data_IF_090570726567
#
_entry.id   IF_090570726567
#
_cell.length_a   1.000
_cell.length_b   1.000
_cell.length_c   1.000
_cell.angle_alpha   90.00
_cell.angle_beta   90.00
_cell.angle_gamma   90.00
#
_symmetry.space_group_name_H-M   'P 1'
#
loop_
_entity.id
_entity.type
_entity.pdbx_description
1 polymer ?
#
# COMPACT_ATOMS: atom_id res chain seq x y z
N UNK A 1 4.73 1.85 -22.02
CA UNK A 1 4.17 1.80 -20.40
C UNK A 1 2.73 1.54 -20.01
N UNK A 2 2.16 0.60 -19.52
CA UNK A 2 1.18 -0.40 -19.49
C UNK A 2 -0.53 0.48 -19.14
N UNK A 3 -1.13 0.18 -19.79
CA UNK A 3 -2.60 0.70 -18.98
C UNK A 3 -2.93 0.42 -17.52
N UNK A 4 -2.54 -0.71 -16.78
CA UNK A 4 -2.53 -0.77 -15.29
C UNK A 4 -1.15 0.30 -14.75
N UNK A 5 -0.21 -0.23 -15.01
CA UNK A 5 0.87 0.60 -14.21
C UNK A 5 0.73 1.97 -15.19
N UNK A 6 0.21 2.52 -15.44
CA UNK A 6 -0.77 4.22 -15.57
C UNK A 6 -1.39 4.39 -14.87
N UNK A 7 -2.15 3.52 -14.71
CA UNK A 7 -3.56 4.03 -12.95
C UNK A 7 -2.68 3.69 -12.02
N UNK A 8 -1.79 2.78 -12.11
CA UNK A 8 -1.21 2.70 -10.63
C UNK A 8 -0.35 3.98 -10.05
N UNK A 9 0.32 4.36 -11.29
CA UNK A 9 1.35 5.38 -11.42
C UNK A 9 0.59 6.73 -10.92
N UNK A 10 -0.80 6.82 -11.73
CA UNK A 10 -1.67 7.71 -11.59
C UNK A 10 -2.18 7.74 -9.99
N UNK A 11 -2.35 6.79 -9.11
CA UNK A 11 -3.34 6.70 -8.37
C UNK A 11 -1.96 7.21 -6.91
N UNK A 12 -0.59 6.68 -7.23
CA UNK A 12 0.38 6.92 -6.59
C UNK A 12 0.92 8.14 -6.41
N UNK A 13 1.09 9.43 -7.96
CA UNK A 13 1.18 10.36 -7.98
C UNK A 13 -0.03 11.12 -7.09
N UNK A 14 -1.01 10.95 -7.30
CA UNK A 14 -1.95 12.02 -7.01
C UNK A 14 -1.68 11.32 -5.04
N UNK A 15 -1.76 10.42 -4.93
CA UNK A 15 -1.20 10.27 -3.33
C UNK A 15 0.07 10.82 -3.06
N UNK A 16 0.82 11.11 -3.37
CA UNK A 16 2.05 11.61 -3.30
C UNK A 16 2.13 13.49 -3.13
N UNK A 17 1.20 13.86 -4.33
CA UNK A 17 1.17 15.03 -4.91
C UNK A 17 0.15 15.78 -3.71
N UNK A 18 -0.79 14.98 -3.43
CA UNK A 18 -1.89 15.27 -2.15
C UNK A 18 -0.99 15.40 -0.80
N UNK A 19 -0.12 14.26 -0.29
CA UNK A 19 0.94 14.00 1.06
C UNK A 19 2.10 15.64 0.75
N UNK A 20 2.74 15.70 -0.05
CA UNK A 20 3.48 17.04 -0.42
C UNK A 20 2.33 18.42 -0.46
N UNK A 21 1.55 18.18 -0.95
CA UNK A 21 0.64 19.36 -0.71
C UNK A 21 0.06 19.64 0.97
N UNK A 22 -0.03 18.57 0.96
CA UNK A 22 -0.64 18.46 3.00
C UNK A 22 0.72 18.82 3.81
N UNK A 23 1.36 18.28 3.62
CA UNK A 23 3.01 19.32 4.43
C UNK A 23 3.17 20.67 3.98
N UNK A 24 3.28 21.10 2.69
CA UNK A 24 3.61 22.46 2.76
C UNK A 24 2.64 23.48 3.30
N UNK A 25 1.75 22.93 3.07
CA UNK A 25 0.35 23.54 3.70
C UNK A 25 0.52 23.52 5.42
N UNK A 26 0.65 22.75 5.85
CA UNK A 26 0.67 22.77 7.36
C UNK A 26 1.96 23.36 7.61
N UNK A 27 3.15 22.94 6.55
CA UNK A 27 4.06 24.44 6.89
C UNK A 27 4.18 25.82 7.00
N UNK A 28 3.91 25.89 5.30
CA UNK A 28 2.94 27.62 5.62
C UNK A 28 2.42 27.81 6.41
N UNK A 29 1.03 26.94 6.56
CA UNK A 29 0.50 27.92 7.88
C UNK A 29 0.73 27.97 9.46
N UNK A 30 1.86 27.02 9.90
CA UNK A 30 2.73 27.11 10.88
C UNK A 30 3.83 28.12 10.57
N UNK A 31 4.38 28.92 9.23
CA UNK A 31 5.09 29.67 9.13
C UNK A 31 4.55 31.21 9.32
N UNK A 32 2.90 31.20 8.79
CA UNK A 32 1.58 32.39 8.76
C UNK A 32 1.48 32.58 9.96
N UNK A 33 1.81 31.95 10.91
CA UNK A 33 1.12 32.48 12.42
C UNK A 33 2.75 33.16 13.23
N UNK A 34 3.12 33.25 13.12
CA UNK A 34 4.74 33.43 13.57
C UNK A 34 4.82 34.62 13.56
N UNK A 35 4.71 35.65 12.27
CA UNK A 35 5.51 37.04 12.27
C UNK A 35 4.86 38.38 13.38
N UNK A 36 3.80 37.70 12.56
CA UNK A 36 2.60 39.27 13.08
C UNK A 36 2.02 39.48 14.66
N UNK A 37 2.14 38.13 15.14
CA UNK A 37 1.48 38.25 16.47
C UNK A 37 2.50 37.76 17.42
N UNK A 38 4.02 37.21 17.36
CA UNK A 38 5.37 37.58 17.74
C UNK A 38 5.85 38.78 17.97
N UNK A 39 5.65 39.65 16.92
CA UNK A 39 6.26 40.86 17.13
C UNK A 39 5.26 41.80 17.91
N UNK A 40 4.06 41.77 17.48
CA UNK A 40 2.61 42.58 18.51
C UNK A 40 2.87 41.99 19.56
N UNK A 41 3.30 40.65 20.22
CA UNK A 41 3.39 40.46 21.96
C UNK A 41 4.82 41.11 22.38
N UNK A 42 5.66 40.69 22.01
CA UNK A 42 6.96 41.29 22.23
C UNK A 42 7.08 42.85 22.30
N UNK A 43 6.40 43.28 21.46
CA UNK A 43 6.79 44.69 21.75
C UNK A 43 5.69 45.30 22.78
N UNK A 44 4.25 44.68 22.90
CA UNK A 44 3.52 45.03 23.77
C UNK A 44 4.34 44.25 25.07
N UNK A 45 4.87 43.51 25.23
CA UNK A 45 5.29 43.59 26.62
C UNK A 45 6.87 43.90 26.95
N UNK A 46 7.40 44.84 26.30
CA UNK A 46 8.36 46.03 26.62
C UNK A 46 7.45 47.12 26.93
N UNK A 47 6.38 47.28 26.44
CA UNK A 47 5.46 48.72 26.98
C UNK A 47 5.00 48.35 28.23
N UNK A 48 4.64 47.01 28.60
CA UNK A 48 3.95 46.81 29.87
C UNK A 48 5.31 46.83 30.60
N UNK A 49 6.51 46.29 30.53
CA UNK A 49 7.78 46.53 31.05
C UNK A 49 8.38 47.76 31.71
N UNK A 50 7.98 48.51 30.59
CA UNK A 50 8.11 50.12 30.58
C UNK A 50 7.17 50.86 31.67
N UNK A 51 5.99 50.08 31.43
CA UNK A 51 4.98 51.12 32.60
C UNK A 51 5.19 50.30 34.13
N UNK A 52 5.47 48.95 34.05
CA UNK A 52 5.74 48.56 35.46
C UNK A 52 6.96 49.34 36.12
N UNK A 53 8.50 49.46 35.47
CA UNK A 53 9.08 50.01 36.03
C UNK A 53 9.03 51.72 36.00
N UNK A 54 8.24 52.44 35.08
CA UNK A 54 7.61 53.94 35.63
C UNK A 54 6.99 53.78 36.80
N UNK A 55 5.85 52.62 37.09
CA UNK A 55 5.11 52.26 38.32
C UNK A 55 5.79 52.44 39.12
N UNK A 56 7.52 51.97 39.71
CA UNK A 56 8.06 51.48 40.49
C UNK A 56 8.86 52.61 40.43
N UNK A 57 9.04 53.06 39.57
CA UNK A 57 9.90 54.54 40.32
C UNK A 57 9.34 55.72 40.45
N UNK A 58 7.99 55.69 40.27
CA UNK A 58 6.77 56.82 41.07
C UNK A 58 6.90 56.87 42.67
N UNK A 59 7.58 55.31 43.12
CA UNK A 59 7.33 54.75 44.48
C UNK A 59 8.65 54.97 45.63
N UNK A 60 9.64 54.92 44.20
CA UNK A 60 10.91 54.71 44.94
C UNK A 60 11.59 56.30 45.43
N UNK A 61 12.19 55.95 46.12
CA UNK A 61 12.47 57.49 47.10
C UNK A 61 14.03 57.52 47.00
N UNK A 62 14.53 57.35 45.84
CA UNK A 62 16.00 57.46 45.29
C UNK A 62 16.54 58.08 44.21
N UNK A 63 17.70 58.62 43.87
CA UNK A 63 18.01 59.69 43.34
C UNK A 63 17.83 59.26 41.86
N UNK A 64 17.72 57.73 41.54
CA UNK A 64 18.28 57.32 40.18
C UNK A 64 16.41 56.85 40.07
N UNK A 65 15.52 56.91 40.50
CA UNK A 65 14.44 57.30 40.20
C UNK A 65 13.82 57.97 38.99
N UNK A 66 14.27 59.18 38.74
CA UNK A 66 13.93 59.80 37.55
C UNK A 66 14.67 59.36 36.31
N UNK A 67 15.87 58.80 36.55
CA UNK A 67 16.52 58.13 35.33
C UNK A 67 15.86 57.12 35.12
N UNK A 68 15.20 56.20 35.57
CA UNK A 68 14.52 54.79 35.42
C UNK A 68 13.25 55.33 34.90
N UNK A 69 12.60 56.46 35.08
CA UNK A 69 11.12 56.71 34.53
C UNK A 69 11.67 57.62 33.33
N UNK A 70 12.30 58.32 33.03
CA UNK A 70 13.29 58.61 31.76
C UNK A 70 13.10 57.74 30.67
N UNK A 71 14.15 56.68 31.02
CA UNK A 71 14.36 55.47 30.27
C UNK A 71 13.83 54.59 30.06
N UNK A 72 12.19 54.58 30.51
CA UNK A 72 11.35 53.98 30.64
C UNK A 72 10.34 54.55 29.49
N UNK A 73 10.38 55.96 30.03
CA UNK A 73 8.97 56.69 29.06
C UNK A 73 9.78 56.38 27.59
N UNK A 74 11.24 56.87 27.39
CA UNK A 74 11.53 57.01 26.19
C UNK A 74 11.67 55.19 25.56
N UNK A 75 11.64 54.27 26.15
CA UNK A 75 11.06 53.12 25.68
C UNK A 75 9.53 52.93 24.99
N UNK A 76 8.92 53.23 26.18
CA UNK A 76 7.54 52.98 25.27
C UNK A 76 6.56 54.20 24.67
N UNK A 77 7.78 55.48 24.48
CA UNK A 77 7.49 56.51 23.00
C UNK A 77 7.82 55.84 22.00
N UNK A 78 8.97 55.21 21.93
CA UNK A 78 9.85 54.76 20.61
C UNK A 78 9.02 53.36 20.39
N UNK A 79 7.53 52.34 21.23
CA UNK A 79 7.28 51.62 21.33
C UNK A 79 6.09 51.66 21.00
N UNK A 80 5.53 52.22 20.13
CA UNK A 80 4.14 52.99 20.37
C UNK A 80 3.40 51.56 19.00
N UNK A 81 2.93 50.85 19.71
CA UNK A 81 2.24 49.85 19.19
C UNK A 81 0.42 50.11 18.73
N UNK A 82 0.17 50.39 19.48
CA UNK A 82 -1.57 51.27 19.59
C UNK A 82 -2.03 52.98 19.37
N UNK A 83 -2.91 53.41 18.69
CA UNK A 83 -3.33 54.42 18.29
C UNK A 83 -3.28 55.15 19.71
N UNK A 84 -3.72 54.50 20.94
CA UNK A 84 -4.27 54.90 21.67
C UNK A 84 -3.77 55.43 22.96
N UNK A 85 -2.32 54.55 22.49
CA UNK A 85 -1.17 55.04 23.70
C UNK A 85 -1.06 56.22 23.87
N UNK A 86 -1.12 56.97 22.65
CA UNK A 86 -0.30 58.56 22.62
C UNK A 86 -0.66 59.93 23.38
N UNK A 87 -2.09 59.71 24.19
CA UNK A 87 -2.64 60.44 24.59
C UNK A 87 -1.91 60.22 25.75
N UNK A 88 -1.73 58.97 26.49
CA UNK A 88 -1.35 58.77 27.35
C UNK A 88 -0.32 59.08 27.74
N UNK A 89 1.18 58.56 26.68
CA UNK A 89 2.36 59.04 26.84
C UNK A 89 2.58 60.50 26.94
N UNK A 90 1.72 61.37 26.24
CA UNK A 90 1.77 62.91 26.41
C UNK A 90 1.67 62.85 28.01
N UNK A 91 0.42 62.72 28.24
CA UNK A 91 0.39 62.85 30.01
C UNK A 91 0.96 62.82 30.80
N UNK A 92 2.22 61.26 30.49
CA UNK A 92 3.33 60.89 31.33
C UNK A 92 4.22 61.90 31.24
N UNK A 93 4.93 62.21 29.71
CA UNK A 93 5.76 62.97 29.71
C UNK A 93 5.52 64.72 30.21
N UNK A 94 4.05 64.96 30.32
CA UNK A 94 4.01 66.54 31.19
C UNK A 94 3.92 66.69 32.27
N UNK A 95 3.75 65.03 33.21
CA UNK A 95 3.40 65.19 34.01
C UNK A 95 4.40 64.35 35.13
N UNK A 96 5.26 63.29 35.47
CA UNK A 96 6.51 63.07 35.30
C UNK A 96 7.34 63.77 36.06
N UNK A 97 7.84 64.96 35.43
CA UNK A 97 8.73 65.64 36.57
C UNK A 97 8.42 66.11 38.06
N UNK A 98 7.31 66.85 37.92
CA UNK A 98 6.49 67.19 38.82
C UNK A 98 5.93 65.67 39.83
N UNK A 99 5.37 64.97 39.10
CA UNK A 99 4.84 63.88 40.22
C UNK A 99 5.71 63.36 41.01
N UNK A 100 7.13 63.01 40.07
CA UNK A 100 8.44 62.60 41.07
C UNK A 100 9.16 63.64 42.15
N UNK A 101 8.95 65.06 42.09
CA UNK A 101 8.95 65.57 43.08
C UNK A 101 7.73 65.91 44.19
N UNK A 102 6.76 65.09 44.45
CA UNK A 102 6.37 65.25 45.16
C UNK A 102 4.93 65.50 45.12
N UNK A 103 4.78 66.31 43.75
CA UNK A 103 3.09 66.90 43.73
C UNK A 103 1.87 66.13 43.35
N UNK A 104 1.15 65.88 44.40
CA UNK A 104 -0.03 64.84 44.39
C UNK A 104 -0.86 65.17 43.56
N UNK A 105 -0.87 66.29 42.53
CA UNK A 105 -2.24 66.21 41.33
C UNK A 105 -1.60 65.33 39.86
N UNK A 106 0.01 66.08 40.18
CA UNK A 106 0.40 65.06 38.91
C UNK A 106 1.36 63.66 39.30
N UNK A 107 1.01 63.41 40.08
CA UNK A 107 1.07 62.07 40.95
C UNK A 107 0.05 60.83 40.47
N UNK A 108 -1.37 61.84 40.86
CA UNK A 108 -2.61 60.92 40.14
C UNK A 108 -2.82 61.22 38.98
N UNK A 109 -2.35 62.05 37.89
CA UNK A 109 -2.47 61.93 36.77
C UNK A 109 -1.51 61.37 36.00
N UNK A 110 -0.15 60.81 36.61
CA UNK A 110 0.74 60.32 35.88
C UNK A 110 0.28 58.88 36.38
N UNK A 111 -0.16 58.26 37.95
CA UNK A 111 -0.63 57.32 37.98
C UNK A 111 -1.99 56.60 36.97
N UNK A 112 -2.77 57.75 36.92
CA UNK A 112 -4.01 56.76 36.46
C UNK A 112 -3.40 56.83 34.62
N UNK A 113 -2.81 57.41 33.98
CA UNK A 113 -2.22 57.11 32.78
C UNK A 113 -1.71 56.10 32.17
N UNK A 114 -0.55 55.62 33.37
CA UNK A 114 -0.02 54.24 33.66
C UNK A 114 -0.85 53.30 33.60
N UNK A 115 -2.07 53.84 34.43
CA UNK A 115 -2.73 52.21 34.37
C UNK A 115 -3.68 52.36 32.85
N UNK A 116 -4.10 53.23 32.70
CA UNK A 116 -4.90 53.26 30.76
C UNK A 116 -4.11 52.78 29.95
N UNK A 117 -2.68 53.22 29.84
CA UNK A 117 -1.50 52.85 28.90
C UNK A 117 -1.82 51.29 28.99
N UNK A 118 -1.37 50.70 30.47
CA UNK A 118 -1.11 49.10 30.69
C UNK A 118 -2.42 48.63 30.69
N UNK A 119 -3.68 49.09 30.29
CA UNK A 119 -4.96 48.24 29.93
C UNK A 119 -5.46 48.52 28.49
N UNK A 120 -4.62 49.42 27.78
CA UNK A 120 -5.09 48.98 26.42
C UNK A 120 -3.67 48.19 25.34
N UNK A 121 -2.57 48.30 26.10
CA UNK A 121 -1.49 46.99 25.98
C UNK A 121 -2.03 46.09 26.26
N UNK A 122 -2.87 45.63 27.67
CA UNK A 122 -3.55 44.26 27.69
C UNK A 122 -4.70 43.96 26.70
N UNK A 123 -5.52 44.59 26.31
CA UNK A 123 -6.09 44.64 25.66
C UNK A 123 -5.88 44.20 24.32
N UNK A 124 -4.49 45.26 24.06
CA UNK A 124 -4.18 44.69 22.90
C UNK A 124 -3.66 43.37 22.44
N UNK A 125 -3.15 42.74 23.61
CA UNK A 125 -2.33 41.39 23.53
C UNK A 125 -3.81 40.25 23.41
N UNK A 126 -4.85 40.39 24.90
CA UNK A 126 -5.86 39.90 23.57
C UNK A 126 -6.13 39.59 22.64
N UNK A 127 -6.53 40.58 21.72
CA UNK A 127 -7.15 41.14 20.43
C UNK A 127 -6.30 40.06 19.86
N UNK A 128 -4.55 40.01 19.57
CA UNK A 128 -3.51 39.39 19.14
C UNK A 128 -3.58 38.00 19.33
N UNK A 129 -3.79 37.82 20.77
CA UNK A 129 -3.75 36.20 20.75
C UNK A 129 -4.97 35.38 20.94
N UNK A 130 -6.26 35.85 20.65
CA UNK A 130 -7.60 35.45 20.13
C UNK A 130 -7.17 35.45 18.25
N UNK A 131 -6.61 36.19 17.95
CA UNK A 131 -6.80 35.93 16.57
C UNK A 131 -5.77 34.79 15.98
N UNK A 132 -4.74 34.43 17.06
CA UNK A 132 -3.61 33.57 16.61
C UNK A 132 -4.50 32.44 17.09
N UNK A 133 -5.27 32.28 17.62
CA UNK A 133 -5.37 31.33 18.17
C UNK A 133 -6.63 30.49 16.71
N UNK A 134 -7.55 31.80 16.82
CA UNK A 134 -8.30 31.26 15.71
C UNK A 134 -7.84 31.17 14.01
N UNK A 135 -6.09 31.26 13.60
CA UNK A 135 -5.82 31.04 12.91
C UNK A 135 -5.29 29.69 12.89
N UNK A 136 -4.86 29.81 14.47
CA UNK A 136 -4.32 27.59 14.68
C UNK A 136 -5.46 27.06 14.35
N UNK A 137 -6.59 27.50 14.98
CA UNK A 137 -7.51 26.34 14.95
C UNK A 137 -8.10 26.26 13.25
N UNK A 138 -8.31 27.03 12.98
CA UNK A 138 -8.11 27.24 11.24
C UNK A 138 -7.41 26.40 10.39
N UNK A 139 -5.97 26.58 10.84
CA UNK A 139 -4.86 25.73 10.43
C UNK A 139 -5.00 24.05 10.38
N UNK A 140 -5.77 23.76 11.62
CA UNK A 140 -5.69 22.35 12.27
C UNK A 140 -6.40 21.88 11.62
N UNK A 141 -7.62 22.35 11.40
CA UNK A 141 -8.76 21.89 10.62
C UNK A 141 -8.57 21.88 9.41
N UNK A 142 -7.80 22.22 8.40
CA UNK A 142 -7.20 22.16 7.17
C UNK A 142 -6.42 20.75 7.16
N UNK A 143 -5.35 20.85 7.80
CA UNK A 143 -4.61 19.88 8.01
C UNK A 143 -4.77 18.94 8.38
N UNK A 144 -6.02 18.64 9.21
CA UNK A 144 -7.06 16.88 10.27
C UNK A 144 -7.39 16.78 8.23
N UNK A 145 -8.25 17.38 7.77
CA UNK A 145 -9.50 17.16 6.55
C UNK A 145 -8.25 16.84 5.71
N UNK A 146 -7.43 17.41 5.22
CA UNK A 146 -6.13 16.59 3.99
C UNK A 146 -5.56 15.44 4.18
N UNK A 147 -5.22 14.87 5.99
CA UNK A 147 -4.82 14.15 6.37
C UNK A 147 -5.50 13.14 6.06
N UNK A 148 -7.24 13.44 6.39
CA UNK A 148 -8.38 12.39 6.25
C UNK A 148 -8.75 11.76 4.76
N UNK A 149 -8.19 12.72 4.10
CA UNK A 149 -8.33 12.46 2.62
C UNK A 149 -7.37 11.23 2.22
N UNK A 150 -6.37 11.81 2.67
CA UNK A 150 -5.20 11.07 2.22
C UNK A 150 -5.38 9.64 3.24
N UNK A 151 -5.78 9.63 3.73
CA UNK A 151 -6.08 8.09 4.66
C UNK A 151 -6.32 6.91 3.57
N UNK A 152 -7.97 7.99 3.34
CA UNK A 152 -9.38 7.31 2.19
C UNK A 152 -8.55 7.34 1.09
N UNK A 153 -7.94 7.78 0.58
CA UNK A 153 -6.89 7.85 -1.01
C UNK A 153 -6.05 6.31 -0.55
N UNK A 154 -5.42 6.53 0.22
CA UNK A 154 -4.57 5.07 0.61
C UNK A 154 -5.12 3.82 0.89
N UNK A 155 -6.06 3.47 1.19
CA UNK A 155 -7.35 2.97 1.26
C UNK A 155 -7.60 2.02 0.47
N UNK A 156 -7.93 2.92 -0.26
CA UNK A 156 -8.92 3.00 -1.83
C UNK A 156 -7.85 2.05 -2.95
N UNK A 157 -6.52 2.65 -2.91
CA UNK A 157 -5.14 2.15 -3.44
C UNK A 157 -4.76 0.78 -3.03
N UNK A 158 -5.15 0.57 -1.92
CA UNK A 158 -4.53 -0.82 -1.39
C UNK A 158 -5.77 -1.91 -1.58
N UNK A 159 -7.17 -1.46 -1.66
CA UNK A 159 -8.21 -2.47 -1.98
C UNK A 159 -8.80 -2.58 -3.22
N UNK A 160 -8.06 -1.46 -4.61
CA UNK A 160 -7.80 -1.38 -5.99
C UNK A 160 -6.82 -2.29 -6.38
N UNK A 161 -5.67 -2.01 -5.75
CA UNK A 161 -4.39 -3.19 -5.65
C UNK A 161 -4.58 -4.62 -5.62
N UNK A 162 -4.94 -4.67 -4.47
CA UNK A 162 -5.44 -6.01 -3.78
C UNK A 162 -6.63 -6.99 -5.15
N UNK A 163 -7.58 -6.13 -5.52
CA UNK A 163 -8.46 -6.59 -6.44
C UNK A 163 -8.00 -6.54 -8.17
N UNK A 164 -7.09 -5.89 -8.51
CA UNK A 164 -6.90 -5.75 -9.75
C UNK A 164 -5.43 -6.12 -10.38
N UNK A 165 -4.63 -6.32 -8.86
CA UNK A 165 -2.96 -7.06 -9.51
C UNK A 165 -2.93 -8.29 -8.65
N UNK A 166 -3.50 -8.08 -7.26
CA UNK A 166 -2.73 -9.22 -6.49
C UNK A 166 -3.80 -10.33 -6.70
N UNK A 167 -5.01 -10.77 -6.55
CA UNK A 167 -6.52 -11.11 -6.61
C UNK A 167 -5.58 -11.74 -7.83
N UNK A 168 -5.56 -11.54 -8.95
CA UNK A 168 -6.09 -12.55 -10.57
C UNK A 168 -4.20 -12.95 -10.78
N UNK A 169 -3.18 -12.37 -10.05
CA UNK A 169 -1.85 -13.06 -9.65
C UNK A 169 -1.96 -14.23 -9.25
N UNK A 170 -2.78 -14.32 -8.07
CA UNK A 170 -2.87 -15.21 -6.69
C UNK A 170 -3.37 -16.14 -7.67
N UNK A 171 -4.56 -16.31 -8.49
CA UNK A 171 -5.40 -17.13 -9.23
C UNK A 171 -4.07 -17.93 -10.71
N UNK A 172 -4.14 -16.85 -10.98
CA UNK A 172 -2.80 -17.35 -12.04
C UNK A 172 -1.90 -18.51 -11.31
N UNK A 173 -1.46 -17.78 -10.38
CA UNK A 173 -0.07 -19.18 -9.41
C UNK A 173 -0.69 -20.24 -9.45
N UNK A 174 -2.03 -19.98 -8.98
CA UNK A 174 -2.97 -21.11 -8.37
C UNK A 174 -3.44 -22.06 -9.53
N UNK A 175 -3.75 -21.74 -10.61
CA UNK A 175 -4.23 -22.45 -11.75
C UNK A 175 -2.77 -22.82 -12.41
N UNK A 176 -1.76 -22.55 -12.50
CA UNK A 176 -0.47 -22.70 -12.91
C UNK A 176 0.24 -24.37 -12.61
N UNK A 177 -0.02 -23.96 -10.93
CA UNK A 177 0.67 -24.86 -9.90
C UNK A 177 -0.55 -26.40 -10.26
N UNK A 178 -1.86 -26.11 -9.81
CA UNK A 178 -2.39 -27.05 -10.23
C UNK A 178 -2.77 -27.75 -11.02
N UNK A 179 -2.27 -27.25 -12.96
CA UNK A 179 -2.11 -27.68 -14.18
C UNK A 179 -0.53 -28.70 -14.32
N UNK A 180 0.33 -27.75 -13.12
CA UNK A 180 1.76 -29.11 -13.20
C UNK A 180 1.22 -29.98 -12.29
N UNK A 181 0.27 -30.04 -11.29
CA UNK A 181 -0.26 -31.18 -10.30
C UNK A 181 -1.15 -32.45 -11.33
N UNK A 182 -1.25 -32.26 -12.56
CA UNK A 182 -2.12 -33.03 -13.32
C UNK A 182 -3.45 -32.70 -13.04
N UNK A 183 -4.11 -31.73 -12.69
CA UNK A 183 -5.44 -31.70 -13.17
C UNK A 183 -5.52 -30.39 -14.18
N UNK A 184 -6.12 -30.88 -14.95
CA UNK A 184 -6.35 -30.38 -16.64
C UNK A 184 -7.62 -29.50 -16.86
N UNK A 185 -8.37 -29.07 -15.64
CA UNK A 185 -9.67 -28.62 -16.35
C UNK A 185 -9.83 -27.26 -15.76
N UNK A 186 -8.96 -26.57 -14.69
CA UNK A 186 -9.26 -25.37 -14.03
C UNK A 186 -8.56 -24.59 -14.87
N UNK A 187 -9.03 -23.07 -15.11
CA UNK A 187 -9.07 -21.93 -16.12
C UNK A 187 -9.15 -20.62 -15.31
N UNK A 188 -8.31 -19.75 -16.09
CA UNK A 188 -8.09 -18.92 -15.21
C UNK A 188 -9.36 -17.75 -15.42
N UNK A 189 -10.03 -16.86 -14.57
CA UNK A 189 -11.43 -16.70 -14.97
C UNK A 189 -11.15 -15.52 -15.86
N UNK A 190 -12.28 -15.23 -16.94
CA UNK A 190 -12.38 -13.89 -17.45
C UNK A 190 -12.37 -13.13 -16.50
N UNK A 191 -11.29 -11.96 -16.95
CA UNK A 191 -11.46 -10.37 -15.91
C UNK A 191 -11.41 -9.54 -17.24
N UNK A 192 -12.52 -8.73 -17.54
CA UNK A 192 -13.09 -7.83 -17.95
C UNK A 192 -11.71 -7.06 -18.45
N UNK A 193 -11.03 -6.20 -19.25
CA UNK A 193 -10.01 -5.40 -19.71
C UNK A 193 -9.08 -5.19 -18.51
N UNK A 194 -7.89 -4.82 -19.43
CA UNK A 194 -6.49 -4.59 -18.87
C UNK A 194 -5.78 -6.00 -19.10
N UNK A 195 -4.28 -5.57 -19.22
CA UNK A 195 -3.36 -6.18 -19.79
C UNK A 195 -3.22 -7.38 -19.28
N UNK A 196 -3.45 -7.87 -17.76
CA UNK A 196 -3.42 -8.81 -16.75
C UNK A 196 -4.70 -9.88 -17.10
N UNK A 197 -5.36 -8.93 -17.44
CA UNK A 197 -6.74 -10.08 -18.61
C UNK A 197 -6.04 -10.59 -19.48
N UNK A 198 -5.75 -9.90 -20.04
CA UNK A 198 -5.19 -10.36 -21.75
C UNK A 198 -4.23 -11.72 -21.58
N UNK A 199 -2.90 -11.53 -20.89
CA UNK A 199 -1.98 -12.25 -20.13
C UNK A 199 -3.05 -13.92 -19.32
N UNK A 200 -3.97 -13.67 -18.33
CA UNK A 200 -4.40 -14.90 -18.78
C UNK A 200 -5.80 -15.27 -19.76
N UNK A 201 -5.74 -14.25 -20.29
CA UNK A 201 -6.47 -14.73 -21.91
C UNK A 201 -5.58 -16.12 -22.30
N UNK A 202 -4.28 -15.55 -22.61
CA UNK A 202 -3.48 -15.92 -23.18
C UNK A 202 -2.73 -17.49 -22.50
N UNK A 203 -2.45 -17.52 -21.34
CA UNK A 203 -2.45 -18.47 -20.40
C UNK A 203 -3.55 -19.85 -20.71
N UNK A 204 -4.98 -19.07 -20.50
CA UNK A 204 -5.97 -20.32 -20.77
C UNK A 204 -5.97 -21.04 -22.35
N UNK A 205 -5.54 -20.03 -23.24
CA UNK A 205 -4.95 -20.51 -24.74
C UNK A 205 -4.49 -21.44 -24.68
N UNK A 206 -3.01 -21.33 -24.35
CA UNK A 206 -1.81 -22.54 -23.65
C UNK A 206 -2.05 -23.19 -22.82
N UNK A 207 -3.06 -23.21 -22.17
CA UNK A 207 -3.45 -24.47 -21.23
C UNK A 207 -4.61 -25.53 -22.51
N UNK A 208 -5.36 -24.52 -23.63
CA UNK A 208 -5.86 -25.72 -24.06
C UNK A 208 -5.72 -26.21 -25.36
N UNK A 209 -4.65 -25.83 -25.77
CA UNK A 209 -3.58 -25.99 -26.68
C UNK A 209 -2.92 -27.46 -26.05
N UNK A 210 -2.33 -27.70 -25.25
CA UNK A 210 -1.43 -28.30 -24.36
C UNK A 210 -3.02 -29.56 -23.89
N UNK A 211 -3.98 -29.11 -23.65
CA UNK A 211 -5.07 -30.04 -23.61
C UNK A 211 -5.67 -31.28 -24.64
N UNK A 212 -5.56 -30.19 -26.01
CA UNK A 212 -5.91 -30.71 -27.47
C UNK A 212 -4.41 -31.45 -27.97
N UNK A 213 -3.28 -31.49 -27.60
CA UNK A 213 -2.14 -31.82 -27.50
C UNK A 213 -1.89 -33.39 -27.01
N UNK A 214 -3.08 -33.57 -25.88
CA UNK A 214 -2.69 -34.52 -25.30
C UNK A 214 -3.29 -35.78 -26.02
N UNK A 215 -3.06 -36.93 -26.33
CA UNK A 215 -3.77 -37.76 -26.67
C UNK A 215 -5.30 -37.99 -26.51
N UNK A 216 -6.37 -37.54 -26.89
CA UNK A 216 -7.61 -37.99 -26.47
C UNK A 216 -7.73 -39.61 -26.50
N UNK A 217 -7.73 -40.85 -26.02
CA UNK A 217 -8.33 -41.68 -26.03
C UNK A 217 -9.87 -41.91 -26.09
N UNK A 218 -9.51 -42.48 -27.39
CA UNK A 218 -10.76 -43.41 -27.83
C UNK A 218 -9.71 -44.34 -28.98
N UNK A 219 -8.64 -44.64 -29.33
CA UNK A 219 -7.83 -44.97 -30.13
C UNK A 219 -7.26 -45.95 -29.65
N UNK A 220 -7.38 -45.91 -28.27
CA UNK A 220 -6.24 -47.20 -27.85
C UNK A 220 -7.10 -48.12 -27.16
N UNK A 221 -8.01 -47.85 -26.63
CA UNK A 221 -9.30 -48.76 -26.29
C UNK A 221 -9.85 -49.36 -27.53
N UNK A 222 -9.90 -48.68 -28.78
CA UNK A 222 -10.25 -49.65 -29.82
C UNK A 222 -9.41 -50.21 -30.96
N UNK A 223 -8.38 -50.28 -30.61
CA UNK A 223 -7.06 -50.73 -31.43
C UNK A 223 -6.52 -51.84 -30.48
N UNK A 224 -6.67 -52.17 -29.03
CA UNK A 224 -6.95 -52.81 -27.83
C UNK A 224 -7.77 -53.99 -27.91
N UNK A 225 -9.06 -53.33 -27.99
CA UNK A 225 -9.92 -53.94 -28.52
C UNK A 225 -10.40 -55.00 -30.05
N UNK A 226 -9.49 -54.42 -30.72
CA UNK A 226 -9.50 -55.43 -32.23
C UNK A 226 -8.24 -56.13 -32.13
N UNK A 227 -7.01 -55.96 -31.41
CA UNK A 227 -6.35 -56.85 -31.27
C UNK A 227 -6.56 -57.81 -30.72
N UNK A 228 -7.02 -57.90 -29.50
CA UNK A 228 -8.08 -59.05 -28.93
C UNK A 228 -9.21 -59.76 -29.70
N UNK A 229 -9.78 -59.11 -30.20
CA UNK A 229 -11.04 -59.64 -31.67
C UNK A 229 -9.95 -60.50 -32.87
N UNK A 230 -8.84 -59.77 -33.11
CA UNK A 230 -8.06 -60.72 -34.21
C UNK A 230 -7.12 -61.60 -33.02
N UNK A 231 -7.00 -61.95 -31.99
CA UNK A 231 -6.19 -62.85 -31.29
C UNK A 231 -7.32 -64.29 -30.96
N UNK A 232 -8.38 -63.55 -31.10
CA UNK A 232 -9.87 -64.82 -30.60
C UNK A 232 -10.63 -65.40 -32.05
N UNK A 233 -10.29 -64.73 -33.37
CA UNK A 233 -10.64 -65.58 -34.25
C UNK A 233 -9.30 -66.11 -35.05
N UNK A 234 -8.42 -66.66 -34.60
CA UNK A 234 -7.38 -67.27 -34.94
C UNK A 234 -8.08 -68.55 -34.23
N UNK A 235 -7.87 -70.27 -34.72
CA UNK A 235 -8.15 -71.60 -34.36
C UNK A 235 -7.60 -72.01 -33.29
N UNK A 236 -5.83 -71.29 -33.47
CA UNK A 236 -4.79 -72.10 -32.30
C UNK A 236 -4.56 -71.31 -31.43
N UNK A 237 -4.23 -71.61 -29.90
CA UNK A 237 -4.22 -70.68 -28.95
C UNK A 237 -2.67 -69.67 -29.17
N UNK A 238 -3.06 -68.71 -28.98
CA UNK A 238 -2.35 -67.57 -29.49
C UNK A 238 -1.35 -66.71 -28.08
N UNK A 239 -0.38 -66.12 -28.58
CA UNK A 239 0.02 -64.93 -27.06
C UNK A 239 0.75 -64.38 -28.03
N UNK A 240 0.99 -62.85 -27.05
CA UNK A 240 2.06 -61.99 -27.33
C UNK A 240 2.60 -61.73 -26.33
N UNK A 241 4.15 -61.81 -26.58
CA UNK A 241 5.02 -61.69 -25.28
C UNK A 241 6.42 -61.19 -25.34
N UNK A 242 6.96 -60.06 -24.62
CA UNK A 242 7.47 -59.30 -24.20
C UNK A 242 9.03 -60.52 -24.31
N UNK A 243 10.28 -59.50 -24.51
CA UNK A 243 11.46 -60.43 -24.51
C UNK A 243 11.94 -60.60 -22.86
N UNK A 244 11.01 -59.84 -22.16
CA UNK A 244 11.62 -59.82 -20.67
C UNK A 244 10.12 -61.03 -20.23
N UNK A 245 9.73 -61.78 -21.15
CA UNK A 245 8.86 -62.86 -20.90
C UNK A 245 7.27 -62.83 -20.40
N UNK A 246 6.93 -61.38 -20.29
CA UNK A 246 5.79 -60.94 -19.82
C UNK A 246 4.75 -61.30 -21.05
N UNK A 247 3.62 -61.85 -20.88
CA UNK A 247 2.26 -62.13 -21.75
C UNK A 247 1.53 -60.97 -21.68
N UNK A 248 1.74 -60.11 -22.81
CA UNK A 248 1.09 -58.64 -23.16
C UNK A 248 -0.39 -58.97 -23.26
N UNK A 249 -0.83 -59.78 -24.02
CA UNK A 249 -2.56 -60.58 -24.44
C UNK A 249 -2.06 -61.88 -24.88
N UNK A 250 -3.47 -62.70 -24.88
CA UNK A 250 -3.72 -63.93 -25.46
C UNK A 250 -4.61 -64.05 -26.02
N UNK A 251 -4.86 -65.24 -26.92
CA UNK A 251 -6.49 -65.12 -27.59
C UNK A 251 -7.47 -66.24 -26.03
N UNK A 252 -8.76 -66.12 -26.07
CA UNK A 252 -9.44 -66.94 -25.51
C UNK A 252 -9.13 -68.89 -25.21
N UNK A 253 -8.70 -69.37 -26.00
CA UNK A 253 -8.05 -70.48 -26.08
C UNK A 253 -6.43 -70.54 -25.65
N UNK A 254 -6.08 -69.51 -25.60
CA UNK A 254 -4.80 -69.22 -25.44
C UNK A 254 -4.33 -69.69 -23.65
N UNK A 255 -5.15 -68.12 -22.99
CA UNK A 255 -6.05 -68.46 -21.31
C UNK A 255 -6.21 -69.79 -20.77
N UNK A 256 -6.98 -70.14 -21.60
CA UNK A 256 -7.44 -71.79 -20.89
C UNK A 256 -6.02 -72.52 -21.02
N UNK A 257 -5.53 -72.40 -22.25
CA UNK A 257 -3.76 -73.31 -21.88
C UNK A 257 -3.01 -73.00 -21.45
N UNK A 258 -2.74 -71.58 -20.61
CA UNK A 258 -2.02 -71.22 -19.85
C UNK A 258 -2.57 -71.77 -18.36
N UNK A 259 -4.02 -71.42 -18.38
CA UNK A 259 -5.07 -72.34 -16.95
C UNK A 259 -4.71 -73.70 -16.53
N UNK A 260 -4.76 -74.59 -17.88
CA UNK A 260 -4.42 -75.99 -17.76
C UNK A 260 -2.83 -76.79 -17.23
N UNK A 261 -1.76 -75.62 -18.11
CA UNK A 261 -0.76 -75.76 -17.51
C UNK A 261 0.24 -74.82 -17.49
N UNK A 262 0.49 -75.44 -16.11
CA UNK A 262 1.34 -74.29 -15.32
C UNK A 262 2.73 -74.04 -15.67
N UNK A 263 3.20 -74.72 -16.41
CA UNK A 263 4.73 -74.50 -17.27
C UNK A 263 4.80 -74.08 -18.35
N UNK A 264 3.92 -73.67 -19.02
CA UNK A 264 3.60 -72.99 -20.37
C UNK A 264 3.76 -71.42 -20.13
N UNK A 265 3.90 -70.57 -19.21
CA UNK A 265 4.79 -69.21 -19.32
C UNK A 265 5.73 -69.64 -18.85
N UNK A 266 6.67 -70.55 -18.37
CA UNK A 266 8.07 -70.49 -18.70
C UNK A 266 8.55 -71.26 -19.97
N UNK A 267 7.85 -71.92 -20.65
CA UNK A 267 8.46 -71.83 -21.96
C UNK A 267 7.82 -70.97 -23.08
N UNK A 268 6.42 -70.21 -22.92
CA UNK A 268 6.44 -68.53 -23.44
C UNK A 268 7.70 -68.04 -23.48
N UNK A 269 7.79 -67.63 -22.36
CA UNK A 269 9.57 -66.77 -21.78
C UNK A 269 10.48 -67.31 -22.83
N UNK A 270 10.70 -68.58 -22.66
CA UNK A 270 11.94 -69.14 -23.41
C UNK A 270 11.62 -68.96 -24.87
N UNK A 271 10.73 -69.15 -25.42
CA UNK A 271 9.93 -68.77 -26.78
C UNK A 271 10.59 -67.15 -27.38
N UNK A 272 10.31 -66.45 -26.76
CA UNK A 272 10.43 -64.89 -26.75
C UNK A 272 11.49 -64.20 -26.81
N UNK A 273 12.55 -64.92 -25.91
CA UNK A 273 13.89 -65.15 -26.09
C UNK A 273 14.79 -65.41 -26.90
N UNK A 274 14.15 -66.85 -27.35
CA UNK A 274 15.44 -67.36 -28.39
C UNK A 274 14.31 -67.93 -29.46
N UNK A 275 13.06 -67.68 -29.64
CA UNK A 275 12.68 -67.15 -31.33
C UNK A 275 12.48 -68.89 -31.65
N UNK A 276 12.16 -69.48 -30.96
CA UNK A 276 12.12 -71.05 -31.51
C UNK A 276 11.34 -71.22 -29.89
N UNK A 277 10.24 -72.42 -30.67
CA UNK A 277 9.50 -73.48 -29.67
C UNK A 277 8.68 -74.42 -29.77
N UNK A 278 9.41 -76.10 -29.86
CA UNK A 278 8.54 -77.33 -29.85
C UNK A 278 6.66 -77.13 -30.12
N UNK A 279 6.71 -77.78 -31.50
CA UNK A 279 4.95 -77.52 -31.24
C UNK A 279 4.63 -75.96 -31.73
N UNK A 280 5.15 -75.00 -31.55
CA UNK A 280 4.53 -73.81 -31.67
C UNK A 280 5.00 -73.06 -33.54
N UNK A 281 4.64 -72.23 -33.94
CA UNK A 281 5.00 -71.09 -34.19
C UNK A 281 5.13 -69.52 -33.71
N UNK A 282 6.69 -69.30 -33.97
CA UNK A 282 6.87 -67.84 -33.21
C UNK A 282 7.26 -66.94 -34.36
N UNK A 283 6.54 -65.63 -34.38
CA UNK A 283 6.94 -64.75 -34.72
C UNK A 283 7.17 -63.35 -34.48
N UNK A 284 8.50 -62.76 -34.69
CA UNK A 284 9.09 -61.82 -33.82
C UNK A 284 8.55 -60.48 -34.69
N UNK A 285 8.33 -60.08 -33.36
CA UNK A 285 7.37 -58.51 -33.78
C UNK A 285 8.20 -57.29 -32.82
N UNK A 286 9.76 -57.26 -33.23
CA UNK A 286 10.26 -56.19 -32.76
C UNK A 286 10.91 -56.82 -31.40
N UNK A 287 10.68 -56.34 -30.56
CA UNK A 287 10.95 -56.46 -29.46
C UNK A 287 9.93 -57.37 -28.39
N UNK A 288 8.75 -57.89 -29.05
CA UNK A 288 7.86 -59.16 -28.74
C UNK A 288 8.17 -60.07 -29.76
N UNK A 289 7.21 -61.15 -29.19
CA UNK A 289 7.40 -62.18 -30.16
C UNK A 289 5.69 -62.60 -30.13
N UNK A 290 4.90 -63.45 -30.69
CA UNK A 290 3.62 -63.57 -31.41
C UNK A 290 3.73 -65.16 -31.34
N UNK A 291 3.32 -65.99 -30.79
CA UNK A 291 3.74 -67.38 -30.33
C UNK A 291 2.24 -68.35 -30.32
N UNK A 292 1.53 -68.93 -31.26
CA UNK A 292 1.20 -69.79 -31.99
C UNK A 292 0.99 -71.32 -31.94
N UNK A 293 0.32 -72.01 -30.67
CA UNK A 293 0.53 -73.43 -30.49
C UNK A 293 -0.06 -74.19 -31.01
N UNK A 294 0.22 -74.92 -31.90
CA UNK A 294 0.03 -75.81 -33.02
C UNK A 294 -0.65 -77.34 -32.76
#
# INVERSE_FOLDING_TARGET
MTAVGRQVLRTLAVLVTLQVLTSFVGAWLLGRMTPAVDRILVDNERSLEAVETMALALTADDLDARARFESSLAVAENNVTEHDERPELRVLRENYPRALTGDLAARAAVRDALARLGAVNRVAMERANEEAQRLGLAGAWVVALFGILGLIGSVLAVVRTRRRLVGPLRVLADVVTDHARGSSHRRCPRTEGGELGEVLGHVNELLDRIERAKPTGPDVDARIEALHHFLDTRPSPTFVVEADGTVKAASASGFDAIAEDAELRARLAAAAREGTLEGATVTKLGDAALVELG
#
